data_IF_121417518091
#
_entry.id   IF_121417518091
#
_cell.length_a   1.000
_cell.length_b   1.000
_cell.length_c   1.000
_cell.angle_alpha   90.00
_cell.angle_beta   90.00
_cell.angle_gamma   90.00
#
_symmetry.space_group_name_H-M   'P 1'
#
loop_
_entity.id
_entity.type
_entity.pdbx_description
1 polymer ?
#
# COMPACT_ATOMS: atom_id res chain seq x y z
N UNK A 1 3.33 10.94 -5.84
CA UNK A 1 3.40 12.37 -5.27
C UNK A 1 2.54 13.54 -6.88
N UNK A 2 1.55 13.88 -6.82
CA UNK A 2 0.73 14.61 -7.45
C UNK A 2 1.99 15.96 -7.51
N UNK A 3 1.84 16.70 -8.23
CA UNK A 3 2.59 17.78 -8.48
C UNK A 3 2.02 18.81 -9.32
N UNK A 4 2.18 20.01 -9.26
CA UNK A 4 1.35 21.06 -10.46
C UNK A 4 2.45 20.94 -11.57
N UNK A 5 2.16 20.57 -12.51
CA UNK A 5 2.71 21.08 -14.21
C UNK A 5 3.36 22.12 -13.88
N UNK A 6 4.32 22.43 -13.95
CA UNK A 6 5.17 23.69 -14.53
C UNK A 6 6.59 23.49 -14.61
N UNK A 7 7.40 25.12 -15.13
CA UNK A 7 8.43 24.83 -15.38
C UNK A 7 9.35 25.63 -15.11
N UNK A 8 10.57 25.16 -14.47
CA UNK A 8 11.57 26.34 -13.24
C UNK A 8 12.97 26.35 -13.66
N UNK A 9 13.47 27.06 -14.27
CA UNK A 9 14.53 27.44 -14.24
C UNK A 9 15.57 27.52 -13.22
N UNK A 10 16.38 27.01 -12.95
CA UNK A 10 17.59 27.16 -12.02
C UNK A 10 18.60 28.07 -12.67
N UNK A 11 19.03 28.87 -12.06
CA UNK A 11 20.15 30.00 -12.65
C UNK A 11 21.55 29.64 -12.04
N UNK A 12 21.26 28.70 -11.05
CA UNK A 12 22.85 28.57 -10.28
C UNK A 12 23.53 27.16 -11.08
N UNK A 13 22.46 26.36 -11.48
CA UNK A 13 22.73 24.91 -12.02
C UNK A 13 23.04 25.03 -13.87
N UNK A 14 21.92 26.69 -13.96
CA UNK A 14 21.74 26.98 -15.83
C UNK A 14 21.13 25.65 -16.22
N UNK A 15 19.91 25.01 -15.56
CA UNK A 15 19.18 24.04 -15.84
C UNK A 15 17.88 24.48 -16.04
N UNK A 16 16.47 24.21 -16.95
CA UNK A 16 15.62 23.60 -16.64
C UNK A 16 15.15 22.66 -16.22
N UNK A 17 13.91 22.57 -15.08
CA UNK A 17 13.25 21.76 -14.81
C UNK A 17 11.82 21.85 -15.06
N UNK A 18 10.66 20.54 -14.54
CA UNK A 18 9.74 20.43 -14.69
C UNK A 18 9.14 19.47 -15.70
N UNK A 19 10.19 18.87 -16.31
CA UNK A 19 10.34 17.79 -17.77
C UNK A 19 10.00 16.35 -16.72
N UNK A 20 9.45 15.24 -17.51
CA UNK A 20 9.00 13.77 -17.29
C UNK A 20 10.72 13.69 -17.24
N UNK A 21 11.56 12.59 -16.48
CA UNK A 21 12.88 12.12 -16.64
C UNK A 21 12.78 10.74 -15.26
N UNK A 22 13.26 9.81 -16.06
CA UNK A 22 13.16 8.15 -15.67
C UNK A 22 14.58 8.36 -14.78
N UNK A 23 15.51 9.66 -14.32
CA UNK A 23 16.17 9.63 -13.31
C UNK A 23 18.02 9.40 -14.61
N UNK A 24 17.96 9.06 -15.94
CA UNK A 24 18.80 9.03 -16.58
C UNK A 24 18.45 10.21 -17.89
N UNK A 25 17.07 9.87 -18.38
CA UNK A 25 17.51 10.89 -19.26
C UNK A 25 15.69 11.66 -19.25
N UNK A 26 15.90 12.96 -19.97
CA UNK A 26 14.21 14.27 -19.81
C UNK A 26 13.95 13.99 -21.02
N UNK A 27 12.71 13.78 -21.12
CA UNK A 27 11.73 14.37 -22.07
C UNK A 27 11.29 15.16 -22.31
N UNK A 28 10.75 15.78 -23.03
CA UNK A 28 9.80 17.25 -23.30
C UNK A 28 8.67 17.10 -23.17
N UNK A 29 8.15 16.44 -21.68
CA UNK A 29 6.91 16.34 -21.60
C UNK A 29 6.90 16.91 -20.24
N UNK A 30 5.63 17.99 -19.76
CA UNK A 30 5.53 18.48 -17.91
C UNK A 30 5.52 17.42 -17.53
N UNK A 31 5.95 17.21 -16.07
CA UNK A 31 6.11 16.02 -15.05
C UNK A 31 5.02 16.49 -14.45
N UNK A 32 3.67 16.01 -13.97
CA UNK A 32 2.49 16.50 -13.00
C UNK A 32 2.90 15.29 -11.74
N UNK A 33 4.02 14.13 -11.84
CA UNK A 33 3.73 13.52 -10.98
C UNK A 33 5.23 13.36 -10.57
N UNK A 34 5.69 13.04 -9.30
CA UNK A 34 7.16 12.60 -8.43
C UNK A 34 6.45 10.86 -8.06
N UNK A 35 7.43 10.23 -8.15
CA UNK A 35 8.04 8.96 -7.77
C UNK A 35 9.14 9.34 -6.54
N UNK A 36 8.86 8.83 -5.52
CA UNK A 36 10.35 8.57 -4.83
C UNK A 36 10.45 7.45 -4.00
N UNK A 37 11.79 6.69 -4.16
CA UNK A 37 12.25 5.63 -3.08
C UNK A 37 12.40 5.79 -2.13
N UNK A 38 12.52 5.28 -1.28
CA UNK A 38 13.29 5.62 0.01
C UNK A 38 13.18 3.84 0.91
N UNK A 39 14.74 4.48 1.64
CA UNK A 39 15.47 3.20 2.49
C UNK A 39 14.90 3.20 3.58
N UNK A 40 14.28 2.20 4.08
CA UNK A 40 14.51 2.29 5.63
C UNK A 40 15.17 1.16 6.22
N UNK A 41 15.73 1.82 7.40
CA UNK A 41 16.71 0.41 8.06
C UNK A 41 15.33 -0.26 9.24
N UNK A 42 15.68 -1.96 8.77
CA UNK A 42 14.90 -2.57 9.57
C UNK A 42 15.77 -2.83 11.31
N UNK A 43 17.43 -2.96 11.08
CA UNK A 43 17.57 -3.14 12.47
C UNK A 43 17.98 -1.60 13.30
N UNK A 44 18.33 -0.64 12.49
CA UNK A 44 18.50 0.32 13.14
C UNK A 44 17.68 1.84 12.48
N UNK A 45 17.14 2.47 13.18
CA UNK A 45 16.73 3.71 13.08
C UNK A 45 17.10 4.80 11.92
N UNK A 46 17.27 4.08 11.22
CA UNK A 46 17.48 5.55 9.74
C UNK A 46 16.76 5.32 8.57
N UNK A 47 16.39 6.82 7.99
CA UNK A 47 15.61 6.46 6.81
C UNK A 47 15.68 7.18 5.53
N UNK A 48 16.44 7.46 4.16
CA UNK A 48 16.67 8.12 3.69
C UNK A 48 16.27 7.75 1.95
N UNK A 49 16.17 9.05 1.29
CA UNK A 49 15.32 8.85 -0.81
C UNK A 49 16.48 8.91 -1.20
N UNK A 50 16.71 7.35 -1.82
CA UNK A 50 17.65 7.34 -2.37
C UNK A 50 17.80 7.22 -3.93
N UNK A 51 16.41 7.70 -4.26
CA UNK A 51 16.23 8.01 -5.93
C UNK A 51 14.64 8.78 -6.03
N UNK A 52 14.71 9.31 -7.13
CA UNK A 52 13.56 10.28 -7.45
C UNK A 52 13.48 10.11 -9.00
N UNK A 53 12.03 9.87 -9.30
CA UNK A 53 11.89 10.07 -10.72
C UNK A 53 10.49 11.02 -11.24
N UNK A 54 10.22 11.21 -12.49
CA UNK A 54 9.34 12.53 -12.42
C UNK A 54 8.30 11.88 -13.81
N UNK A 55 6.84 11.95 -13.63
CA UNK A 55 6.47 10.75 -14.85
C UNK A 55 5.03 12.21 -15.01
N UNK A 56 4.86 11.57 -15.79
CA UNK A 56 3.47 12.40 -16.84
C UNK A 56 2.26 11.46 -16.66
N UNK A 57 1.17 11.54 -15.36
CA UNK A 57 0.61 10.37 -15.11
C UNK A 57 1.59 9.81 -14.39
N UNK A 58 0.35 8.58 -13.95
CA UNK A 58 1.37 7.49 -12.77
C UNK A 58 2.59 6.91 -13.99
N UNK A 59 3.57 6.05 -13.11
CA UNK A 59 4.74 6.02 -13.80
C UNK A 59 4.14 3.95 -13.88
N UNK A 60 4.03 3.82 -15.37
CA UNK A 60 3.89 2.22 -15.87
C UNK A 60 4.63 1.15 -15.03
N UNK A 61 3.74 0.31 -14.62
CA UNK A 61 4.43 -1.48 -14.11
C UNK A 61 5.60 -1.68 -14.68
N UNK A 62 5.70 -1.53 -15.76
CA UNK A 62 7.23 -2.11 -16.52
C UNK A 62 8.28 -1.12 -16.17
N UNK A 63 8.16 -0.04 -16.02
CA UNK A 63 9.12 0.68 -16.17
C UNK A 63 9.77 1.05 -14.38
N UNK A 64 8.26 1.03 -13.40
CA UNK A 64 8.34 1.21 -12.07
C UNK A 64 9.27 -0.57 -11.89
N UNK A 65 8.93 -1.38 -12.64
CA UNK A 65 9.58 -2.63 -12.41
C UNK A 65 11.21 -2.67 -11.96
N UNK A 66 11.81 -1.99 -13.55
CA UNK A 66 12.80 -1.45 -14.14
C UNK A 66 13.48 -0.50 -12.83
N UNK A 67 12.78 0.37 -12.87
CA UNK A 67 13.50 1.24 -11.79
C UNK A 67 13.67 0.42 -10.58
N UNK A 68 12.74 -0.18 -9.54
CA UNK A 68 13.22 -1.14 -8.34
C UNK A 68 14.34 -1.90 -8.51
N UNK A 69 14.52 -2.56 -9.94
CA UNK A 69 15.77 -3.71 -9.95
C UNK A 69 16.90 -2.63 -10.17
N UNK A 70 17.02 -1.76 -10.61
CA UNK A 70 18.16 -0.84 -10.91
C UNK A 70 18.79 -0.67 -9.13
N UNK A 71 17.35 0.26 -8.38
CA UNK A 71 17.54 0.80 -7.41
C UNK A 71 18.22 -0.36 -6.33
N UNK A 72 17.83 -1.70 -6.50
CA UNK A 72 17.98 -3.01 -5.34
C UNK A 72 19.89 -3.14 -5.60
N UNK A 73 19.87 -3.35 -7.14
CA UNK A 73 20.96 -3.46 -7.51
C UNK A 73 21.97 -2.57 -6.99
N UNK A 74 21.99 -1.51 -7.16
CA UNK A 74 23.04 -0.59 -6.66
C UNK A 74 22.88 -0.39 -4.54
N UNK A 75 21.66 -0.86 -4.34
CA UNK A 75 21.90 -0.72 -3.07
C UNK A 75 22.62 -2.07 -2.51
N UNK A 76 22.28 -3.15 -3.24
CA UNK A 76 23.36 -4.33 -2.89
C UNK A 76 24.83 -4.11 -3.18
N UNK A 77 25.13 -3.59 -4.26
CA UNK A 77 26.70 -3.00 -4.77
C UNK A 77 27.21 -2.56 -3.40
N UNK A 78 26.70 -1.31 -2.60
CA UNK A 78 27.15 -0.87 -1.70
C UNK A 78 27.13 -1.07 -0.44
N UNK A 79 26.16 -2.41 -0.70
CA UNK A 79 26.48 -3.54 0.50
C UNK A 79 25.53 -3.74 1.38
N UNK A 80 24.46 -3.08 1.15
CA UNK A 80 23.33 -3.22 1.94
C UNK A 80 22.54 -4.45 1.65
N UNK A 81 21.87 -5.10 2.60
CA UNK A 81 20.77 -6.51 2.12
C UNK A 81 19.46 -5.73 2.36
N UNK A 82 19.02 -6.14 1.26
CA UNK A 82 17.48 -5.41 1.05
C UNK A 82 16.38 -6.53 1.07
N UNK A 83 16.06 -7.03 2.13
CA UNK A 83 14.59 -7.64 2.47
C UNK A 83 13.37 -7.85 2.03
N UNK A 84 13.09 -6.87 1.83
CA UNK A 84 11.85 -6.35 1.31
C UNK A 84 11.27 -5.20 0.95
N UNK A 85 10.56 -4.83 -0.49
CA UNK A 85 9.39 -3.77 -0.80
C UNK A 85 8.48 -3.46 -0.14
N UNK A 86 7.86 -2.46 -0.15
CA UNK A 86 6.69 -1.97 0.91
C UNK A 86 6.37 -0.86 -0.50
N UNK A 87 5.04 -1.02 -0.91
CA UNK A 87 4.10 -0.56 -2.00
C UNK A 87 2.53 0.06 -1.41
N UNK A 88 2.17 0.66 -2.24
CA UNK A 88 0.36 0.84 -1.99
C UNK A 88 -0.37 -0.11 -3.02
N UNK A 89 -1.49 -0.60 -3.35
CA UNK A 89 -2.08 -1.53 -4.07
C UNK A 89 -2.57 -0.93 -5.45
N UNK A 90 -1.76 0.26 -5.95
CA UNK A 90 -2.16 0.44 -6.99
C UNK A 90 -1.81 -0.35 -8.17
N UNK A 91 -2.75 0.04 -9.29
CA UNK A 91 -2.39 -1.36 -10.51
C UNK A 91 -0.91 -1.39 -10.88
N UNK A 92 -0.81 -0.59 -11.25
CA UNK A 92 0.81 0.14 -11.62
C UNK A 92 2.06 -1.09 -10.29
N UNK A 93 1.78 -0.34 -8.80
CA UNK A 93 2.58 -1.24 -7.87
C UNK A 93 2.69 -2.45 -8.34
N UNK A 94 1.19 -3.17 -8.51
CA UNK A 94 0.83 -4.68 -8.77
C UNK A 94 1.34 -4.89 -9.77
N UNK A 95 1.40 -4.53 -11.27
CA UNK A 95 1.59 -4.66 -12.49
C UNK A 95 3.31 -5.05 -12.20
N UNK A 96 4.02 -3.95 -11.16
CA UNK A 96 5.64 -4.30 -11.75
C UNK A 96 5.91 -5.50 -10.51
N UNK A 97 5.23 -5.72 -9.60
CA UNK A 97 5.76 -6.31 -8.83
C UNK A 97 4.95 -7.88 -9.71
N UNK A 98 4.24 -8.29 -10.20
CA UNK A 98 4.12 -9.20 -10.77
C UNK A 98 5.35 -9.66 -11.66
N UNK A 99 5.69 -8.47 -12.86
CA UNK A 99 6.49 -8.71 -13.84
C UNK A 99 7.96 -9.00 -12.96
N UNK A 100 8.23 -8.80 -11.57
CA UNK A 100 9.27 -8.78 -10.92
C UNK A 100 9.30 -10.41 -10.59
N UNK A 101 8.29 -11.23 -10.11
CA UNK A 101 7.89 -12.18 -9.56
C UNK A 101 7.62 -13.58 -11.50
N UNK A 102 7.48 -12.84 -12.06
CA UNK A 102 7.71 -13.57 -13.22
C UNK A 102 8.73 -13.77 -13.76
N UNK A 103 9.89 -12.59 -13.99
CA UNK A 103 11.39 -12.54 -13.97
C UNK A 103 11.99 -13.71 -13.03
N UNK A 104 11.64 -13.89 -11.86
CA UNK A 104 12.45 -15.08 -10.80
C UNK A 104 12.19 -16.31 -11.67
N UNK A 105 10.02 -16.40 -11.88
CA UNK A 105 9.62 -17.93 -12.37
C UNK A 105 11.05 -18.21 -13.64
N UNK A 106 10.92 -17.09 -14.61
CA UNK A 106 11.35 -17.66 -15.99
C UNK A 106 12.99 -18.35 -15.51
N UNK A 107 13.69 -17.26 -14.74
CA UNK A 107 15.05 -17.83 -14.04
C UNK A 107 15.23 -19.55 -13.95
N UNK A 108 14.50 -19.71 -12.97
CA UNK A 108 14.60 -20.81 -12.21
C UNK A 108 14.11 -22.03 -13.35
N UNK A 109 13.12 -21.29 -14.00
CA UNK A 109 12.66 -22.62 -15.46
C UNK A 109 13.88 -22.93 -16.20
N UNK A 110 14.40 -21.40 -16.60
CA UNK A 110 15.82 -21.65 -17.69
C UNK A 110 17.16 -22.34 -17.09
N UNK A 111 17.11 -22.73 -15.19
CA UNK A 111 18.15 -23.09 -14.88
C UNK A 111 17.66 -24.79 -14.25
N UNK A 112 16.47 -25.18 -14.78
CA UNK A 112 16.18 -26.76 -14.60
C UNK A 112 16.03 -27.06 -13.43
N UNK A 113 15.91 -25.79 -12.55
CA UNK A 113 15.43 -26.24 -11.30
C UNK A 113 14.16 -26.55 -10.63
N UNK A 114 14.39 -27.78 -9.87
CA UNK A 114 13.44 -29.17 -9.70
C UNK A 114 12.27 -28.41 -8.43
N UNK A 115 12.46 -27.19 -7.99
CA UNK A 115 12.13 -26.05 -6.76
C UNK A 115 11.33 -25.30 -7.37
N UNK A 116 10.05 -25.03 -7.52
CA UNK A 116 9.22 -23.31 -7.95
C UNK A 116 10.17 -22.22 -7.36
N UNK A 117 10.00 -21.13 -7.56
CA UNK A 117 10.47 -20.04 -6.17
C UNK A 117 8.96 -20.11 -5.59
N UNK A 118 8.69 -19.55 -4.28
CA UNK A 118 8.04 -19.03 -3.13
C UNK A 118 7.09 -18.36 -3.82
N UNK A 119 5.43 -18.19 -3.92
CA UNK A 119 5.12 -17.22 -4.97
C UNK A 119 4.97 -15.87 -4.13
N UNK A 120 4.95 -15.77 -3.29
CA UNK A 120 5.34 -14.40 -2.07
C UNK A 120 6.44 -13.35 -2.50
N UNK A 121 7.50 -14.02 -3.09
CA UNK A 121 9.13 -13.81 -3.45
C UNK A 121 9.56 -12.68 -4.90
N UNK A 122 10.41 -12.13 -4.95
CA UNK A 122 11.18 -12.24 -6.14
C UNK A 122 12.88 -11.88 -5.91
N UNK A 123 13.46 -12.28 -6.47
CA UNK A 123 15.01 -12.58 -6.72
C UNK A 123 15.38 -11.58 -7.44
N UNK A 124 16.55 -11.01 -6.89
CA UNK A 124 17.43 -10.03 -7.67
C UNK A 124 19.41 -9.81 -7.04
N UNK A 125 19.93 -10.07 -7.84
CA UNK A 125 21.08 -10.98 -7.85
C UNK A 125 21.53 -12.21 -7.03
N UNK A 126 20.59 -12.82 -7.00
CA UNK A 126 20.58 -14.36 -5.85
C UNK A 126 20.13 -13.57 -4.44
N UNK A 127 19.69 -12.85 -4.23
CA UNK A 127 18.39 -12.36 -3.08
C UNK A 127 17.55 -12.35 -3.26
N UNK A 128 16.44 -12.79 -2.24
CA UNK A 128 15.30 -13.46 -2.36
C UNK A 128 14.71 -12.28 -1.74
N UNK A 129 13.62 -11.26 -2.24
CA UNK A 129 12.73 -9.91 -1.59
C UNK A 129 11.84 -10.40 -1.37
N UNK A 130 11.05 -9.54 -0.72
CA UNK A 130 9.49 -9.96 -0.09
C UNK A 130 8.90 -8.92 -0.81
N UNK A 131 7.79 -8.64 -1.40
CA UNK A 131 6.85 -7.51 -1.87
C UNK A 131 5.59 -7.63 -0.76
N UNK A 132 5.60 -6.43 -0.02
CA UNK A 132 4.90 -6.05 1.00
C UNK A 132 3.87 -4.67 0.60
N UNK A 133 2.57 -5.06 1.14
CA UNK A 133 1.68 -3.83 0.64
C UNK A 133 1.36 -3.24 2.31
N UNK A 134 1.36 -1.67 1.57
CA UNK A 134 1.18 -0.77 2.89
C UNK A 134 0.20 -1.47 4.04
N UNK A 135 0.18 -1.96 5.17
CA UNK A 135 -0.43 -2.36 5.99
C UNK A 135 -2.23 -1.33 6.66
N UNK A 136 -1.80 0.16 6.62
CA UNK A 136 -2.72 1.26 6.73
C UNK A 136 -3.59 1.34 5.54
N UNK A 137 -3.17 1.15 4.21
CA UNK A 137 -3.68 0.93 2.93
C UNK A 137 -4.79 -0.16 2.64
N UNK A 138 -4.23 -1.61 3.20
CA UNK A 138 -4.87 -2.69 3.05
C UNK A 138 -6.17 -2.36 3.88
N UNK A 139 -5.97 -2.04 5.60
CA UNK A 139 -7.23 -1.81 6.51
C UNK A 139 -8.04 -1.29 5.88
N UNK A 140 -7.61 0.35 4.97
CA UNK A 140 -8.80 1.10 4.03
C UNK A 140 -9.80 0.16 3.54
N UNK A 141 -8.78 -0.47 2.71
CA UNK A 141 -9.42 -1.01 1.40
C UNK A 141 -10.21 -2.42 2.57
N UNK A 142 -9.51 -2.62 2.94
CA UNK A 142 -11.25 -3.69 3.72
C UNK A 142 -12.19 -2.87 4.02
N UNK A 143 -12.39 -1.76 4.82
CA UNK A 143 -12.93 -0.99 5.45
C UNK A 143 -14.11 -0.26 4.00
N UNK A 144 -13.34 0.48 3.24
CA UNK A 144 -14.13 0.67 1.83
C UNK A 144 -14.95 -0.43 1.29
N UNK A 145 -13.96 -1.62 1.17
CA UNK A 145 -14.65 -2.79 0.61
C UNK A 145 -16.04 -2.91 1.22
N UNK A 146 -16.13 -3.28 2.73
CA UNK A 146 -17.03 -3.78 3.28
C UNK A 146 -18.20 -3.05 3.19
N UNK A 147 -18.04 -1.26 3.35
CA UNK A 147 -18.71 -0.70 2.79
C UNK A 147 -19.91 -0.53 1.88
N UNK A 148 -19.80 -1.33 0.70
CA UNK A 148 -20.23 -1.23 -0.56
C UNK A 148 -20.60 -2.87 -0.76
N UNK A 149 -19.85 -3.92 0.25
CA UNK A 149 -20.04 -5.62 -0.30
C UNK A 149 -19.90 -5.82 1.09
N UNK A 150 -20.94 -7.32 1.16
CA UNK A 150 -20.57 -8.17 1.74
C UNK A 150 -19.64 -8.97 1.92
N UNK A 151 -18.87 -9.00 3.08
CA UNK A 151 -17.64 -10.17 3.49
C UNK A 151 -18.29 -11.54 3.74
N UNK A 152 -18.00 -12.35 2.67
CA UNK A 152 -18.11 -13.94 2.74
C UNK A 152 -17.03 -14.37 3.76
N UNK A 153 -17.22 -15.40 5.15
CA UNK A 153 -15.93 -15.76 5.29
C UNK A 153 -16.35 -16.98 6.03
N UNK A 154 -15.86 -18.24 6.32
CA UNK A 154 -15.57 -19.39 7.10
C UNK A 154 -14.65 -19.26 8.47
N UNK A 155 -15.28 -19.71 9.44
CA UNK A 155 -14.74 -19.81 10.94
C UNK A 155 -14.88 -21.05 10.96
N UNK A 156 -14.36 -22.11 11.51
CA UNK A 156 -14.50 -23.25 11.87
C UNK A 156 -15.10 -23.98 10.86
N UNK A 157 -14.78 -23.89 9.90
CA UNK A 157 -16.01 -24.34 8.93
C UNK A 157 -17.27 -23.86 8.41
N UNK A 158 -17.72 -23.52 9.86
CA UNK A 158 -19.18 -22.79 9.44
C UNK A 158 -19.03 -21.37 8.45
N UNK A 159 -20.21 -21.04 7.45
CA UNK A 159 -20.18 -20.02 6.63
C UNK A 159 -20.94 -18.49 7.31
N UNK A 160 -20.24 -17.07 7.02
CA UNK A 160 -20.48 -16.73 7.61
C UNK A 160 -20.28 -15.10 6.84
N UNK A 161 -21.21 -14.53 7.14
CA UNK A 161 -21.39 -12.93 5.88
C UNK A 161 -20.88 -12.02 6.97
N UNK A 162 -20.09 -11.19 7.14
CA UNK A 162 -20.14 -9.71 7.47
C UNK A 162 -20.85 -8.85 6.28
N UNK A 163 -21.55 -7.63 7.42
CA UNK A 163 -22.19 -6.43 6.35
C UNK A 163 -22.19 -5.31 7.03
N UNK A 164 -21.62 -4.23 6.15
CA UNK A 164 -21.81 -2.95 7.00
C UNK A 164 -22.86 -2.32 8.01
N UNK A 165 -24.19 -3.34 7.68
CA UNK A 165 -25.11 -2.68 8.50
C UNK A 165 -25.09 -3.44 9.75
N UNK A 166 -24.37 -4.34 9.76
CA UNK A 166 -24.17 -4.40 11.22
C UNK A 166 -23.30 -3.58 12.15
N UNK A 167 -22.97 -2.69 11.96
CA UNK A 167 -22.08 -1.47 12.68
C UNK A 167 -23.03 -0.20 12.66
N UNK A 168 -23.72 -0.03 11.06
CA UNK A 168 -25.10 0.73 11.78
C UNK A 168 -25.80 0.74 12.52
N UNK A 169 -26.77 -0.99 12.75
CA UNK A 169 -27.29 -0.86 13.86
C UNK A 169 -26.38 -0.94 15.42
N UNK A 170 -24.80 -1.57 15.42
CA UNK A 170 -24.58 -1.02 16.64
C UNK A 170 -24.38 0.18 16.44
N UNK A 171 -24.35 1.18 15.66
CA UNK A 171 -24.04 2.79 16.25
C UNK A 171 -25.90 3.16 16.67
N UNK A 172 -26.63 2.49 16.11
CA UNK A 172 -28.51 3.12 16.25
C UNK A 172 -28.57 2.87 18.06
N UNK A 173 -27.91 1.22 18.38
CA UNK A 173 -28.20 0.51 19.75
C UNK A 173 -27.85 1.66 20.86
N UNK A 174 -26.19 1.88 19.87
CA UNK A 174 -25.31 3.21 21.01
C UNK A 174 -25.19 2.38 22.56
N UNK A 175 -24.84 1.68 22.81
CA UNK A 175 -24.90 1.00 24.14
C UNK A 175 -23.92 1.68 25.15
N UNK A 176 -24.59 2.04 26.34
CA UNK A 176 -24.53 2.65 27.00
C UNK A 176 -25.05 2.35 28.47
N UNK A 177 -24.22 2.96 29.77
CA UNK A 177 -24.65 2.86 30.95
C UNK A 177 -24.35 4.06 31.96
N UNK A 178 -25.40 4.50 32.29
CA UNK A 178 -25.74 5.72 33.09
C UNK A 178 -25.34 6.74 32.51
N UNK A 179 -25.59 7.07 30.83
CA UNK A 179 -25.03 8.35 29.90
C UNK A 179 -23.62 8.11 29.84
N UNK A 180 -22.85 7.04 29.98
CA UNK A 180 -21.61 6.76 29.71
C UNK A 180 -21.84 5.76 28.45
N UNK A 181 -21.27 6.19 27.18
CA UNK A 181 -21.25 5.44 25.61
C UNK A 181 -20.01 4.72 26.04
N UNK A 182 -20.67 3.09 25.52
CA UNK A 182 -19.33 2.13 25.85
C UNK A 182 -18.51 2.30 24.67
N UNK A 183 -19.18 2.88 23.34
CA UNK A 183 -17.55 3.67 22.26
C UNK A 183 -17.71 4.89 21.88
N UNK A 184 -17.22 5.55 22.78
CA UNK A 184 -17.03 7.33 22.57
C UNK A 184 -16.76 7.22 21.40
N UNK A 185 -15.53 6.95 20.51
CA UNK A 185 -15.15 6.61 19.11
C UNK A 185 -15.44 6.54 18.38
N UNK A 186 -16.89 5.77 18.33
CA UNK A 186 -17.82 5.57 16.84
C UNK A 186 -19.08 6.85 16.78
N UNK A 187 -18.32 7.22 15.75
CA UNK A 187 -19.44 8.46 15.46
C UNK A 187 -20.21 8.40 14.38
N UNK A 188 -21.13 9.65 13.62
CA UNK A 188 -21.38 9.80 12.19
C UNK A 188 -20.29 9.49 11.30
N UNK A 189 -18.89 9.56 11.39
CA UNK A 189 -17.99 9.98 10.44
C UNK A 189 -17.25 8.59 10.28
N UNK A 190 -17.38 7.83 11.23
CA UNK A 190 -17.37 6.27 11.34
C UNK A 190 -18.03 5.27 10.21
N UNK A 191 -19.52 6.09 10.18
CA UNK A 191 -20.61 4.44 10.10
C UNK A 191 -21.38 5.36 8.74
N UNK A 192 -21.82 6.74 8.38
CA UNK A 192 -22.16 7.40 7.47
C UNK A 192 -21.41 7.52 6.05
N UNK A 193 -21.90 7.19 4.79
CA UNK A 193 -20.68 6.71 4.19
C UNK A 193 -20.53 8.44 3.32
N UNK A 194 -21.35 9.24 3.35
CA UNK A 194 -21.16 10.18 3.14
C UNK A 194 -20.25 11.25 3.65
N UNK A 195 -20.12 11.02 5.20
CA UNK A 195 -19.16 11.90 6.36
C UNK A 195 -17.67 10.89 6.51
N UNK A 196 -17.40 9.54 6.07
CA UNK A 196 -16.41 8.76 6.30
C UNK A 196 -15.35 9.69 5.27
N UNK A 197 -14.36 9.81 5.97
CA UNK A 197 -13.09 10.75 5.31
C UNK A 197 -12.21 9.32 4.74
N UNK A 198 -12.50 8.92 3.43
CA UNK A 198 -12.01 7.40 2.99
C UNK A 198 -10.59 7.28 3.23
N UNK A 199 -10.09 8.33 3.45
CA UNK A 199 -8.30 8.70 3.40
C UNK A 199 -7.58 8.16 4.54
N UNK A 200 -8.11 8.79 5.61
CA UNK A 200 -7.84 9.09 7.14
C UNK A 200 -8.50 7.16 7.56
N UNK A 201 -6.84 6.87 7.62
CA UNK A 201 -6.78 5.46 7.93
C UNK A 201 -7.05 5.04 9.75
N UNK A 202 -7.25 6.23 10.56
CA UNK A 202 -7.89 6.14 11.92
C UNK A 202 -9.36 5.85 12.00
N UNK A 203 -10.31 6.38 10.90
CA UNK A 203 -11.17 5.62 11.11
C UNK A 203 -11.70 4.59 10.75
N UNK A 204 -10.99 3.86 9.99
CA UNK A 204 -11.14 2.18 9.40
C UNK A 204 -10.13 1.79 10.09
N UNK A 205 -9.08 1.96 11.34
CA UNK A 205 -8.67 1.34 12.60
C UNK A 205 -9.62 1.14 14.03
N UNK A 206 -10.65 2.75 13.94
CA UNK A 206 -11.20 2.51 14.89
C UNK A 206 -12.25 1.41 14.72
N UNK A 207 -13.04 1.19 13.47
CA UNK A 207 -14.15 0.53 13.08
C UNK A 207 -13.73 -0.76 13.42
N UNK A 208 -12.36 -1.28 12.94
CA UNK A 208 -11.87 -2.84 13.38
C UNK A 208 -10.82 -2.76 14.27
N UNK A 209 -12.01 -2.01 15.83
CA UNK A 209 -11.23 -2.15 16.84
C UNK A 209 -11.80 -3.27 17.93
N UNK A 210 -10.36 -4.10 19.13
CA UNK A 210 -11.44 -4.63 19.53
C UNK A 210 -12.82 -4.66 20.35
N UNK A 211 -12.24 -2.84 20.95
CA UNK A 211 -14.01 -2.49 21.83
C UNK A 211 -15.17 -2.75 20.87
N UNK A 212 -15.33 -2.09 19.18
CA UNK A 212 -16.28 -2.44 18.95
C UNK A 212 -16.45 -3.63 18.69
N UNK A 213 -15.53 -4.92 18.17
CA UNK A 213 -16.21 -6.16 17.91
C UNK A 213 -16.73 -6.80 19.56
N UNK A 214 -15.74 -6.26 20.87
CA UNK A 214 -16.81 -7.15 22.01
C UNK A 214 -17.92 -6.22 22.26
N UNK A 215 -18.86 -4.99 21.97
CA UNK A 215 -19.82 -4.58 22.24
C UNK A 215 -20.87 -4.84 20.75
N UNK A 216 -20.50 -5.54 19.79
CA UNK A 216 -20.86 -6.00 18.87
C UNK A 216 -21.71 -7.56 19.29
N UNK A 217 -19.89 -8.64 19.78
CA UNK A 217 -20.65 -9.40 20.47
C UNK A 217 -21.53 -9.74 21.18
N UNK A 218 -21.54 -8.85 22.56
CA UNK A 218 -22.54 -8.63 23.53
C UNK A 218 -23.74 -8.69 22.96
N UNK A 219 -24.21 -7.83 22.25
CA UNK A 219 -25.67 -7.49 21.71
C UNK A 219 -26.21 -8.58 20.45
N UNK A 220 -25.11 -9.30 20.11
CA UNK A 220 -25.46 -10.66 19.35
C UNK A 220 -25.79 -11.75 20.23
N UNK A 221 -25.43 -11.47 21.43
CA UNK A 221 -25.59 -12.63 22.74
C UNK A 221 -24.77 -14.14 23.03
N UNK A 222 -23.08 -13.73 22.07
CA UNK A 222 -22.21 -14.28 22.20
C UNK A 222 -21.31 -13.98 23.20
#
# INVERSE_FOLDING_TARGET
MQLRASIAYNRRKDAVSGFVTDGHEAKKILADHAQVFLIRGLIKNFKQPIAYTFSSGMTKGYELAKQIKEIITGLQQVGFKVLATICDQGTNNRQAIKILKEATRRSYLCQNETEMPRDNIFIINSQEIVPIFDPPHLLKGIRNNLLTKNLNYKIDGKPGTAKWHHLELLYKENPGYKGIRLMPTLTETHIIPTKIPKMKVKYASQIFSRTISSNMGYLAGI
#
